data_IF_721778390118
#
_entry.id   IF_721778390118
#
_cell.length_a   1.000
_cell.length_b   1.000
_cell.length_c   1.000
_cell.angle_alpha   90.00
_cell.angle_beta   90.00
_cell.angle_gamma   90.00
#
_symmetry.space_group_name_H-M   'P 1'
#
loop_
_entity.id
_entity.type
_entity.pdbx_description
1 polymer ?
#
# COMPACT_ATOMS: atom_id res chain seq x y z
N UNK A 1 22.28 -40.15 -64.56
CA UNK A 1 22.58 -38.60 -64.25
C UNK A 1 21.89 -38.78 -62.51
N UNK A 2 22.72 -37.99 -61.88
CA UNK A 2 22.27 -37.51 -59.84
C UNK A 2 21.17 -38.18 -59.35
N UNK A 3 21.96 -38.39 -58.22
CA UNK A 3 21.03 -39.14 -56.71
C UNK A 3 20.23 -37.55 -56.61
N UNK A 4 18.79 -38.04 -55.78
CA UNK A 4 18.82 -37.17 -54.56
C UNK A 4 18.11 -38.32 -53.78
N UNK A 5 18.80 -38.51 -52.31
CA UNK A 5 18.52 -39.14 -51.56
C UNK A 5 17.37 -38.16 -50.32
N UNK A 6 16.42 -38.72 -49.93
CA UNK A 6 15.51 -38.06 -48.95
C UNK A 6 15.87 -38.80 -47.45
N UNK A 7 16.83 -37.92 -46.98
CA UNK A 7 17.11 -38.40 -45.40
C UNK A 7 15.38 -38.12 -44.56
N UNK A 8 14.82 -39.08 -44.05
CA UNK A 8 14.05 -39.29 -42.96
C UNK A 8 14.35 -38.43 -41.76
N UNK A 9 13.96 -36.86 -41.62
CA UNK A 9 14.41 -36.82 -40.20
C UNK A 9 13.41 -37.44 -39.13
N UNK A 10 14.01 -37.83 -37.83
CA UNK A 10 13.38 -38.29 -36.83
C UNK A 10 12.05 -37.43 -35.83
N UNK A 11 10.95 -38.48 -35.73
CA UNK A 11 10.11 -37.74 -34.99
C UNK A 11 10.58 -36.85 -33.89
N UNK A 12 10.21 -35.76 -33.90
CA UNK A 12 10.30 -34.86 -32.45
C UNK A 12 9.32 -35.04 -32.02
N UNK A 13 9.58 -35.63 -30.44
CA UNK A 13 8.44 -36.16 -29.58
C UNK A 13 7.35 -35.03 -29.29
N UNK A 14 5.95 -35.37 -28.93
CA UNK A 14 5.00 -34.55 -28.21
C UNK A 14 5.66 -34.22 -26.87
N UNK A 15 5.62 -32.64 -27.02
CA UNK A 15 5.84 -32.11 -25.47
C UNK A 15 4.43 -32.65 -24.75
N UNK A 16 4.55 -33.15 -23.56
CA UNK A 16 2.95 -33.30 -22.73
C UNK A 16 2.58 -31.94 -22.40
N UNK A 17 0.87 -31.69 -22.92
CA UNK A 17 0.04 -30.60 -22.55
C UNK A 17 0.14 -30.53 -21.39
N UNK A 18 1.13 -29.60 -20.83
CA UNK A 18 0.60 -29.81 -19.17
C UNK A 18 -0.66 -29.06 -19.17
N UNK A 19 -1.65 -29.59 -18.90
CA UNK A 19 -3.01 -28.73 -18.78
C UNK A 19 -2.93 -28.38 -17.31
N UNK A 20 -2.55 -27.22 -17.42
CA UNK A 20 -3.24 -25.81 -16.49
C UNK A 20 -4.64 -25.95 -16.31
N UNK A 21 -5.05 -26.32 -15.02
CA UNK A 21 -6.71 -26.35 -14.95
C UNK A 21 -6.88 -24.67 -15.00
N UNK A 22 -7.70 -24.41 -15.49
CA UNK A 22 -8.57 -23.15 -16.16
C UNK A 22 -9.13 -23.19 -15.14
N UNK A 23 -9.15 -22.51 -13.88
CA UNK A 23 -9.75 -21.97 -12.94
C UNK A 23 -10.88 -21.14 -13.15
N UNK A 24 -12.31 -21.77 -13.57
CA UNK A 24 -13.38 -21.28 -13.75
C UNK A 24 -14.16 -19.81 -12.77
N UNK A 25 -13.51 -18.62 -12.76
CA UNK A 25 -14.12 -18.18 -11.97
C UNK A 25 -15.58 -17.97 -12.25
N UNK A 26 -16.44 -18.79 -11.70
CA UNK A 26 -17.96 -18.60 -11.39
C UNK A 26 -17.92 -17.17 -10.91
N UNK A 27 -19.27 -16.36 -10.87
CA UNK A 27 -19.84 -15.61 -10.19
C UNK A 27 -20.53 -15.66 -8.93
N UNK A 28 -19.20 -15.39 -8.16
CA UNK A 28 -19.77 -15.66 -6.41
C UNK A 28 -20.23 -14.72 -6.32
N UNK A 29 -21.56 -14.30 -5.51
CA UNK A 29 -22.32 -13.54 -5.02
C UNK A 29 -21.56 -12.56 -3.84
N UNK A 30 -21.57 -11.85 -4.00
CA UNK A 30 -20.72 -11.20 -2.53
C UNK A 30 -22.07 -10.97 -1.03
N UNK A 31 -22.29 -11.56 -0.07
CA UNK A 31 -22.92 -11.35 0.95
C UNK A 31 -22.46 -11.73 2.25
N UNK A 32 -22.62 -11.22 3.12
CA UNK A 32 -22.38 -11.20 4.28
C UNK A 32 -21.35 -10.24 5.30
N UNK A 33 -21.55 -9.32 5.75
CA UNK A 33 -22.37 -9.49 7.56
C UNK A 33 -21.55 -9.26 8.46
N UNK A 34 -21.10 -8.31 9.31
CA UNK A 34 -20.72 -8.72 10.57
C UNK A 34 -20.15 -6.89 11.26
N UNK A 35 -20.87 -6.26 11.68
CA UNK A 35 -20.86 -6.02 13.48
C UNK A 35 -19.57 -5.56 14.55
N UNK A 36 -20.19 -3.92 14.52
CA UNK A 36 -19.42 -3.51 15.68
C UNK A 36 -18.45 -3.53 16.64
N UNK A 37 -17.57 -2.18 17.10
CA UNK A 37 -17.07 -1.79 17.92
C UNK A 37 -17.62 -0.78 18.38
N UNK A 38 -17.94 -0.27 19.55
CA UNK A 38 -18.79 1.03 20.07
C UNK A 38 -17.23 1.45 21.39
N UNK A 39 -17.08 2.65 21.61
CA UNK A 39 -16.58 3.67 23.00
C UNK A 39 -15.29 3.16 23.54
N UNK A 40 -15.27 4.81 24.00
CA UNK A 40 -14.69 5.41 25.02
C UNK A 40 -13.37 6.42 24.94
N UNK A 41 -13.98 7.55 25.16
CA UNK A 41 -13.21 8.71 25.40
C UNK A 41 -13.85 9.53 26.53
N UNK A 42 -13.83 9.60 27.66
CA UNK A 42 -14.43 10.79 28.60
C UNK A 42 -12.94 10.40 29.41
N UNK A 43 -12.43 11.45 29.87
CA UNK A 43 -11.83 12.29 31.28
C UNK A 43 -11.48 13.96 30.48
N UNK A 44 -12.03 14.68 31.23
CA UNK A 44 -11.85 16.28 31.76
C UNK A 44 -10.63 16.28 32.70
N UNK A 45 -9.82 17.52 32.75
CA UNK A 45 -9.67 18.06 34.19
C UNK A 45 -9.30 19.17 34.44
N UNK A 46 -10.50 19.55 35.36
CA UNK A 46 -9.93 20.73 36.00
C UNK A 46 -9.75 20.80 37.23
N UNK A 47 -9.05 21.86 37.21
CA UNK A 47 -8.21 22.22 38.63
C UNK A 47 -6.96 21.39 39.45
N UNK A 48 -5.88 22.53 39.39
CA UNK A 48 -5.56 22.46 40.78
C UNK A 48 -4.27 23.96 39.76
N UNK A 49 -4.95 25.27 40.17
CA UNK A 49 -3.96 26.67 40.28
C UNK A 49 -4.26 26.82 41.55
N UNK A 50 -3.54 26.83 42.62
CA UNK A 50 -3.78 27.64 43.75
C UNK A 50 -2.00 27.16 44.98
N UNK A 51 -1.03 27.99 44.66
CA UNK A 51 -0.35 28.51 45.75
C UNK A 51 1.20 28.72 45.10
N UNK A 52 0.77 30.82 45.61
CA UNK A 52 1.67 31.92 45.81
C UNK A 52 1.56 31.83 46.74
N UNK A 53 3.16 32.33 47.43
CA UNK A 53 4.47 33.17 46.49
C UNK A 53 5.87 33.92 47.10
N UNK A 54 6.38 34.21 46.73
CA UNK A 54 7.62 35.10 47.01
C UNK A 54 8.69 34.82 46.99
N UNK A 55 9.36 36.21 46.65
CA UNK A 55 11.19 36.17 46.63
C UNK A 55 11.89 36.17 46.01
N UNK A 56 13.22 36.69 45.07
CA UNK A 56 14.09 36.45 44.65
C UNK A 56 14.68 37.76 45.59
N UNK A 57 16.54 37.37 45.68
CA UNK A 57 17.24 38.19 44.80
C UNK A 57 18.58 37.31 44.43
N UNK A 58 18.96 37.60 43.20
CA UNK A 58 20.22 37.85 42.92
C UNK A 58 21.57 36.73 42.98
N UNK A 59 22.08 35.93 42.42
CA UNK A 59 23.20 34.94 41.95
C UNK A 59 23.75 35.10 40.64
N UNK A 60 24.72 35.82 39.90
CA UNK A 60 25.73 36.12 38.81
C UNK A 60 26.05 34.87 38.45
N UNK A 61 26.60 35.03 36.76
CA UNK A 61 26.84 34.48 35.74
C UNK A 61 26.76 33.69 35.06
N UNK A 62 26.99 33.14 33.75
CA UNK A 62 27.64 32.34 33.11
C UNK A 62 26.76 31.01 32.24
N UNK A 63 25.66 31.85 31.17
CA UNK A 63 26.00 31.31 30.28
C UNK A 63 24.90 31.47 29.07
N UNK A 64 25.24 31.98 27.62
CA UNK A 64 24.37 31.59 26.63
C UNK A 64 23.90 30.10 26.94
N UNK A 65 22.96 29.90 26.55
CA UNK A 65 22.14 28.57 26.76
C UNK A 65 22.70 28.13 24.91
N UNK A 66 23.16 26.93 24.98
CA UNK A 66 23.41 26.11 23.64
C UNK A 66 22.59 26.50 22.73
N UNK A 67 22.99 27.00 21.67
CA UNK A 67 22.08 27.41 20.97
C UNK A 67 21.04 26.00 20.56
N UNK A 68 20.15 25.79 21.01
CA UNK A 68 19.00 24.46 20.55
C UNK A 68 19.67 24.00 18.98
N UNK A 69 20.28 23.23 18.86
CA UNK A 69 20.39 22.94 17.27
C UNK A 69 19.30 22.38 16.65
N UNK A 70 18.89 23.20 15.50
CA UNK A 70 17.59 22.89 14.95
C UNK A 70 17.71 21.91 14.93
N UNK A 71 16.39 20.97 15.44
CA UNK A 71 15.95 19.75 15.27
C UNK A 71 15.42 19.83 13.77
N UNK A 72 15.71 19.60 12.86
CA UNK A 72 15.31 19.55 11.56
C UNK A 72 14.70 17.90 11.37
N UNK A 73 13.26 18.62 11.95
CA UNK A 73 12.15 17.48 11.71
C UNK A 73 12.15 17.27 9.98
N UNK A 74 12.57 16.55 9.64
CA UNK A 74 12.80 16.23 8.25
C UNK A 74 10.74 16.73 7.90
N UNK A 75 10.29 17.87 7.31
CA UNK A 75 9.02 18.32 7.06
C UNK A 75 8.44 16.80 6.17
N UNK A 76 7.70 16.02 6.70
CA UNK A 76 7.34 14.73 5.94
C UNK A 76 6.42 15.01 4.33
N UNK A 77 7.44 14.17 3.80
CA UNK A 77 7.57 14.12 2.30
C UNK A 77 6.09 13.75 1.95
N UNK A 78 5.02 14.45 1.44
CA UNK A 78 3.70 13.75 1.14
C UNK A 78 4.03 12.55 0.13
N UNK A 79 3.52 11.70 -0.02
CA UNK A 79 3.56 10.49 -1.07
C UNK A 79 3.05 11.16 -2.09
N UNK A 80 4.23 10.66 -3.34
CA UNK A 80 4.10 10.91 -4.33
C UNK A 80 4.43 9.58 -5.15
N UNK A 81 3.22 9.48 -6.39
CA UNK A 81 3.90 8.55 -7.61
C UNK A 81 4.84 8.72 -8.00
N UNK A 82 5.97 7.91 -8.40
CA UNK A 82 7.03 8.11 -9.23
C UNK A 82 6.83 7.67 -10.62
N UNK A 83 5.57 6.15 -10.34
CA UNK A 83 5.64 5.33 -11.87
C UNK A 83 4.89 6.46 -12.72
N UNK A 84 4.68 5.91 -13.85
CA UNK A 84 3.69 6.38 -14.55
C UNK A 84 2.23 6.48 -14.44
N UNK A 85 1.55 7.55 -14.42
CA UNK A 85 -0.10 7.46 -14.06
C UNK A 85 -1.12 6.53 -14.81
N UNK A 86 -0.08 5.83 -15.93
CA UNK A 86 -0.86 4.52 -16.59
C UNK A 86 0.29 3.40 -16.53
N UNK A 87 -0.53 2.66 -15.96
CA UNK A 87 0.02 1.36 -15.63
C UNK A 87 -0.41 0.08 -15.92
N UNK A 88 0.39 -1.07 -15.96
CA UNK A 88 -0.13 -2.29 -16.74
C UNK A 88 -1.04 -3.12 -15.44
N UNK A 89 -1.87 -4.35 -15.55
CA UNK A 89 -2.52 -5.05 -14.92
C UNK A 89 -1.10 -5.31 -13.50
N UNK A 90 -0.45 -5.90 -13.79
CA UNK A 90 0.77 -6.40 -12.77
C UNK A 90 1.62 -5.07 -12.98
N UNK A 91 2.18 -4.27 -12.05
CA UNK A 91 3.01 -3.63 -12.09
C UNK A 91 3.65 -3.18 -10.63
N UNK A 92 5.35 -2.85 -10.75
CA UNK A 92 5.73 -2.70 -9.68
C UNK A 92 5.50 -1.09 -9.72
N UNK A 93 4.99 -0.63 -8.28
CA UNK A 93 4.36 1.05 -8.10
C UNK A 93 5.70 1.29 -7.12
N UNK A 94 5.98 2.83 -7.56
CA UNK A 94 7.23 3.06 -6.78
C UNK A 94 6.76 4.71 -6.64
N UNK A 95 7.42 4.97 -5.28
CA UNK A 95 7.40 6.70 -5.09
C UNK A 95 7.88 7.51 -4.22
N UNK A 96 7.83 8.36 -3.32
CA UNK A 96 8.42 8.96 -2.64
C UNK A 96 7.64 9.40 -1.46
N UNK A 97 7.89 9.26 -0.13
CA UNK A 97 7.29 9.44 1.26
C UNK A 97 8.22 9.19 2.00
N UNK A 98 8.47 9.41 3.68
CA UNK A 98 8.95 8.81 4.59
C UNK A 98 8.05 7.79 5.02
N UNK A 99 8.94 6.57 5.80
CA UNK A 99 7.45 5.81 6.87
C UNK A 99 7.37 6.45 8.15
N UNK A 100 5.87 6.40 8.06
CA UNK A 100 5.44 7.17 9.52
C UNK A 100 5.97 5.95 10.68
N UNK A 101 6.28 7.06 11.75
CA UNK A 101 6.38 6.27 12.52
C UNK A 101 6.19 5.22 13.50
N UNK A 102 6.51 4.10 13.73
CA UNK A 102 5.57 2.74 14.49
C UNK A 102 4.56 2.46 13.21
N UNK A 103 4.66 2.60 12.16
CA UNK A 103 3.53 2.42 11.31
C UNK A 103 4.22 1.53 10.08
N UNK A 104 3.27 0.52 9.73
CA UNK A 104 3.58 0.05 8.22
C UNK A 104 2.84 0.96 7.37
N UNK A 105 2.80 0.73 5.69
CA UNK A 105 2.06 1.03 5.27
C UNK A 105 1.65 0.43 4.39
N UNK A 106 0.28 -0.12 3.91
CA UNK A 106 -0.71 -0.41 3.40
C UNK A 106 -1.22 0.22 2.37
N UNK A 107 -1.10 -0.36 0.78
CA UNK A 107 -1.51 -0.32 -0.20
C UNK A 107 -3.00 -0.97 -0.39
N UNK A 108 -3.65 -0.30 -0.80
CA UNK A 108 -5.21 -0.46 -1.02
C UNK A 108 -5.31 -0.05 -2.59
N UNK A 109 -6.02 -0.88 -3.29
CA UNK A 109 -6.67 0.13 -4.46
C UNK A 109 -8.46 0.00 -4.79
N UNK A 110 -8.86 1.00 -5.08
CA UNK A 110 -10.37 1.52 -5.09
C UNK A 110 -10.46 1.56 -6.82
N UNK A 111 -11.70 1.46 -7.07
CA UNK A 111 -12.19 1.88 -8.41
C UNK A 111 -13.16 2.98 -8.08
N UNK A 112 -12.54 4.50 -8.96
CA UNK A 112 -13.28 5.56 -8.46
C UNK A 112 -14.74 5.69 -8.22
N UNK A 113 -15.35 5.60 -7.12
CA UNK A 113 -16.93 6.12 -6.73
C UNK A 113 -17.11 4.24 -6.31
N UNK A 114 -16.53 3.60 -6.15
CA UNK A 114 -17.08 2.33 -5.40
C UNK A 114 -16.57 2.30 -3.94
N UNK A 115 -17.41 2.13 -3.23
CA UNK A 115 -17.54 1.44 -1.65
C UNK A 115 -16.53 0.58 -0.87
N UNK A 116 -15.69 -0.31 -1.94
CA UNK A 116 -14.61 -1.06 -1.34
C UNK A 116 -13.46 -1.07 -1.78
N UNK A 117 -12.39 -1.60 -0.52
CA UNK A 117 -10.78 -1.06 -1.02
C UNK A 117 -10.29 -2.70 -0.67
N UNK A 118 -9.80 -2.82 -1.69
CA UNK A 118 -9.14 -4.07 -1.93
C UNK A 118 -7.40 -3.82 -1.93
N UNK A 119 -7.41 -4.73 -0.52
CA UNK A 119 -6.33 -5.03 -0.33
C UNK A 119 -5.25 -5.22 -1.38
N UNK A 120 -3.63 -4.94 -1.39
CA UNK A 120 -2.46 -5.92 -2.06
C UNK A 120 -1.32 -5.92 -1.50
N UNK A 121 -0.67 -4.91 -0.57
CA UNK A 121 0.24 -5.03 -0.34
C UNK A 121 0.96 -4.37 0.40
N UNK A 122 1.67 -4.71 1.68
CA UNK A 122 2.75 -3.43 2.41
C UNK A 122 3.98 -2.53 1.52
N UNK A 123 4.19 -1.48 1.91
CA UNK A 123 5.12 -0.93 1.45
C UNK A 123 6.66 -1.39 1.42
N UNK A 124 7.21 -1.52 0.59
CA UNK A 124 8.78 -1.29 1.44
C UNK A 124 9.04 0.21 0.94
N UNK A 125 10.17 0.67 2.52
CA UNK A 125 10.73 1.41 2.09
C UNK A 125 12.20 1.51 2.11
N UNK A 126 12.85 2.92 1.45
CA UNK A 126 14.21 2.64 1.40
C UNK A 126 14.50 4.30 1.80
N UNK A 127 15.15 4.89 2.70
CA UNK A 127 14.72 5.97 3.20
C UNK A 127 13.54 6.82 2.81
N UNK A 128 13.91 8.08 2.06
CA UNK A 128 12.78 8.57 1.19
C UNK A 128 11.70 8.09 0.22
N UNK A 129 12.52 6.76 0.16
CA UNK A 129 11.62 6.42 -1.31
C UNK A 129 10.91 5.20 -1.16
N UNK A 130 9.74 4.60 -1.80
CA UNK A 130 9.35 3.46 -1.16
C UNK A 130 8.78 2.60 -2.54
N UNK A 131 8.49 1.31 -2.70
CA UNK A 131 7.98 0.77 -3.56
C UNK A 131 7.12 -0.40 -3.43
N UNK A 132 6.00 -1.03 -4.21
CA UNK A 132 5.06 -2.03 -3.82
C UNK A 132 5.65 -2.92 -5.34
N UNK A 133 5.98 -4.21 -4.95
CA UNK A 133 6.53 -5.19 -5.96
C UNK A 133 4.77 -6.03 -6.42
N UNK A 134 5.00 -6.30 -7.81
CA UNK A 134 3.55 -6.78 -8.65
C UNK A 134 2.68 -6.26 -7.62
N UNK A 135 2.04 -5.29 -7.93
CA UNK A 135 0.58 -4.87 -7.47
C UNK A 135 -0.30 -5.53 -8.99
N UNK A 136 -1.44 -5.65 -8.58
CA UNK A 136 -2.51 -6.05 -9.39
C UNK A 136 -3.60 -5.40 -9.38
N UNK A 137 -3.46 -4.35 -10.15
CA UNK A 137 -4.18 -3.22 -10.30
C UNK A 137 -5.70 -3.44 -11.84
N UNK A 138 -6.99 -3.96 -10.82
CA UNK A 138 -8.41 -4.63 -11.28
C UNK A 138 -8.05 -6.04 -12.04
N UNK A 139 -9.43 -6.23 -12.31
CA UNK A 139 -9.58 -7.76 -13.19
C UNK A 139 -9.60 -7.34 -14.57
N UNK A 140 -9.38 -8.52 -14.99
CA UNK A 140 -8.87 -8.98 -16.49
C UNK A 140 -10.17 -8.21 -17.21
N UNK A 141 -9.84 -7.59 -17.97
CA UNK A 141 -11.09 -6.69 -19.29
C UNK A 141 -11.60 -5.16 -18.77
N UNK A 142 -10.85 -5.07 -17.45
CA UNK A 142 -10.75 -3.67 -16.94
C UNK A 142 -9.71 -2.37 -17.53
N UNK A 143 -9.47 -2.59 -18.92
CA UNK A 143 -8.96 -1.85 -19.44
C UNK A 143 -8.84 -0.29 -19.90
N UNK A 144 -8.40 0.22 -19.62
CA UNK A 144 -8.57 2.04 -19.43
C UNK A 144 -9.25 2.20 -18.89
N UNK A 145 -9.90 2.11 -17.40
CA UNK A 145 -10.18 1.99 -16.47
C UNK A 145 -9.20 2.99 -15.37
N UNK A 146 -9.76 4.11 -14.81
CA UNK A 146 -9.72 4.74 -13.61
C UNK A 146 -9.20 3.64 -12.36
N UNK A 147 -8.72 3.57 -11.76
CA UNK A 147 -8.39 3.10 -10.28
C UNK A 147 -7.64 3.85 -8.98
N UNK A 148 -7.76 4.12 -8.08
CA UNK A 148 -7.14 4.79 -7.26
C UNK A 148 -6.11 3.50 -6.37
N UNK A 149 -4.98 4.24 -6.27
CA UNK A 149 -4.09 3.67 -5.59
C UNK A 149 -4.21 4.55 -3.70
N UNK A 150 -4.47 3.62 -2.85
CA UNK A 150 -5.02 4.22 -1.43
C UNK A 150 -3.54 3.97 -0.32
N UNK A 151 -2.71 4.52 0.03
CA UNK A 151 -1.98 4.27 1.03
C UNK A 151 -2.37 4.70 2.56
N UNK A 152 -2.27 3.21 3.45
CA UNK A 152 -2.71 3.78 4.67
C UNK A 152 -2.08 3.22 5.85
N UNK A 153 -2.08 3.96 6.42
CA UNK A 153 -1.33 3.79 7.75
C UNK A 153 -1.37 3.05 8.63
N UNK A 154 -0.64 1.60 8.84
CA UNK A 154 -1.02 0.24 9.18
C UNK A 154 -0.76 -0.20 11.23
N UNK A 155 -1.29 -0.58 11.95
CA UNK A 155 -0.33 -0.52 12.99
C UNK A 155 0.04 -2.32 12.56
N UNK A 156 0.80 -3.14 13.36
CA UNK A 156 1.63 -4.31 13.50
C UNK A 156 0.44 -5.32 13.51
N UNK A 157 -0.47 -5.38 14.20
CA UNK A 157 -1.71 -6.28 14.28
C UNK A 157 -2.46 -6.43 12.94
N UNK A 158 -2.84 -5.06 12.58
CA UNK A 158 -3.54 -5.03 11.44
C UNK A 158 -2.89 -5.47 9.92
N UNK A 159 -1.23 -5.31 9.60
CA UNK A 159 -0.50 -6.03 8.90
C UNK A 159 0.08 -7.45 8.74
N UNK A 160 -0.11 -7.92 10.65
CA UNK A 160 -0.32 -9.48 10.33
C UNK A 160 -2.05 -10.16 9.93
N UNK A 161 -3.30 -9.13 9.91
CA UNK A 161 -4.43 -10.02 9.23
C UNK A 161 -3.78 -9.56 7.84
N UNK A 162 -4.08 -8.47 7.23
CA UNK A 162 -3.91 -8.25 6.11
C UNK A 162 -3.10 -9.19 4.98
N UNK A 163 -1.53 -9.30 5.35
CA UNK A 163 -0.89 -10.08 5.03
C UNK A 163 -1.31 -11.54 4.92
N UNK A 164 -2.64 -12.01 6.16
CA UNK A 164 -2.78 -13.47 5.50
C UNK A 164 -3.43 -13.56 3.87
N UNK A 165 -3.85 -12.34 3.37
CA UNK A 165 -4.54 -12.22 2.15
C UNK A 165 -3.28 -12.09 0.63
N UNK A 166 -2.42 -11.84 1.22
CA UNK A 166 -1.18 -11.59 0.51
C UNK A 166 -1.51 -12.26 -1.17
N UNK A 167 -1.70 -11.43 -2.24
CA UNK A 167 -1.89 -12.12 -3.58
C UNK A 167 -3.50 -12.78 -4.04
N UNK A 168 -4.23 -12.68 -2.57
CA UNK A 168 -5.63 -13.30 -2.75
C UNK A 168 -6.50 -11.56 -3.15
N UNK A 169 -7.50 -11.54 -3.92
CA UNK A 169 -8.84 -10.55 -3.74
C UNK A 169 -9.22 -10.66 -2.28
N UNK A 170 -8.95 -9.56 -1.35
CA UNK A 170 -9.53 -9.16 -0.01
C UNK A 170 -9.83 -8.22 0.07
N UNK A 171 -11.70 -7.62 -0.27
CA UNK A 171 -12.48 -6.33 -0.10
C UNK A 171 -12.48 -5.76 1.45
N UNK A 172 -12.56 -4.74 1.87
CA UNK A 172 -13.08 -4.28 3.04
C UNK A 172 -13.61 -2.65 2.51
N UNK A 173 -14.60 -2.81 3.87
CA UNK A 173 -15.44 -1.44 3.68
C UNK A 173 -14.78 -0.20 3.82
N UNK A 174 -14.09 -0.05 4.43
CA UNK A 174 -13.16 1.02 4.88
C UNK A 174 -12.05 0.32 5.28
N UNK A 175 -11.19 1.18 4.89
CA UNK A 175 -9.34 1.19 5.08
C UNK A 175 -9.35 1.60 6.80
N UNK A 176 -8.39 0.94 7.60
CA UNK A 176 -8.61 0.23 8.60
C UNK A 176 -8.24 2.29 9.74
N UNK A 177 -7.74 3.13 8.81
CA UNK A 177 -7.56 4.36 9.16
C UNK A 177 -7.72 5.45 8.02
N UNK A 178 -7.48 6.50 8.36
CA UNK A 178 -7.62 7.57 7.38
C UNK A 178 -6.29 7.56 6.51
N UNK A 179 -6.84 7.59 4.88
CA UNK A 179 -5.62 7.57 4.00
C UNK A 179 -4.28 8.46 4.00
N UNK A 180 -3.04 8.11 4.17
CA UNK A 180 -1.93 9.10 3.90
C UNK A 180 -2.12 9.98 2.21
N UNK A 181 -2.62 9.08 1.70
CA UNK A 181 -2.73 9.52 0.29
C UNK A 181 -3.73 8.60 -0.56
N UNK A 182 -3.69 9.39 -1.98
CA UNK A 182 -4.77 8.60 -2.88
C UNK A 182 -3.76 9.00 -4.22
N UNK A 183 -3.85 8.01 -4.83
CA UNK A 183 -2.97 8.63 -5.97
C UNK A 183 -3.87 7.62 -7.46
N UNK A 184 -4.20 8.93 -8.14
CA UNK A 184 -4.83 8.01 -9.16
C UNK A 184 -4.29 7.80 -10.44
N UNK A 185 -4.46 6.25 -11.47
CA UNK A 185 -3.93 5.79 -12.10
C UNK A 185 -5.14 5.07 -13.46
N UNK A 186 -4.53 5.16 -14.26
CA UNK A 186 -5.23 4.42 -15.57
C UNK A 186 -4.76 3.02 -15.77
N UNK A 187 -5.49 2.04 -15.91
CA UNK A 187 -4.72 0.47 -16.25
C UNK A 187 -4.95 0.68 -17.72
N UNK A 188 -3.53 0.38 -18.25
CA UNK A 188 -3.50 0.14 -19.46
C UNK A 188 -4.33 -0.95 -20.27
N UNK A 189 -3.61 -1.81 -21.46
CA UNK A 189 -4.24 -2.27 -21.92
C UNK A 189 -3.48 -4.15 -21.62
N UNK A 190 -1.80 -3.55 -21.23
CA UNK A 190 -0.52 -4.66 -20.94
C UNK A 190 -1.52 -5.18 -19.75
N UNK A 191 -1.00 -6.65 -19.71
CA UNK A 191 -0.99 -7.01 -18.41
C UNK A 191 -0.22 -7.01 -17.39
N UNK A 192 1.34 -6.94 -18.12
CA UNK A 192 2.36 -7.01 -17.06
C UNK A 192 2.88 -8.32 -16.83
N UNK A 193 3.53 -8.65 -15.89
CA UNK A 193 4.26 -9.58 -15.10
C UNK A 193 4.37 -9.91 -13.62
N UNK A 194 3.47 -10.75 -13.44
CA UNK A 194 3.48 -10.96 -11.87
C UNK A 194 3.27 -12.77 -11.85
#
# INVERSE_FOLDING_TARGET
>A
MAHIARVRYPQRMSVPENTRPRRPWGAAQWTFLGVVLAALIGVTPALLDRLLPDDAPAATASAPPPAASPSVSPTPVAFQLTSATSVPQCADITGYGSKPPGREVGLFIRVPGDSKYYWEKILTFDGDSWRADRVVIGAPGDAGKEFELVLVPMSVQAVVEFRKHDGTPYAVDNPPVTPLATLRVTRTTNLGSC
#
